data_IF_487866934491
#
_entry.id   IF_487866934491
#
_cell.length_a   1.000
_cell.length_b   1.000
_cell.length_c   1.000
_cell.angle_alpha   90.00
_cell.angle_beta   90.00
_cell.angle_gamma   90.00
#
_symmetry.space_group_name_H-M   'P 1'
#
loop_
_entity.id
_entity.type
_entity.pdbx_description
1 polymer ?
#
# COMPACT_ATOMS: atom_id res chain seq x y z
N UNK A 1 11.23 -13.94 -19.85
CA UNK A 1 11.54 -13.20 -19.12
C UNK A 1 11.21 -13.56 -18.05
N UNK A 2 10.43 -14.28 -17.62
CA UNK A 2 9.83 -13.89 -15.63
C UNK A 2 10.84 -13.26 -14.95
N UNK A 3 11.97 -13.97 -14.83
CA UNK A 3 12.79 -12.90 -14.03
C UNK A 3 12.73 -11.63 -14.35
N UNK A 4 12.90 -11.16 -15.59
CA UNK A 4 12.80 -9.28 -16.23
C UNK A 4 11.93 -9.12 -15.86
N UNK A 5 10.81 -9.35 -15.96
CA UNK A 5 9.96 -8.87 -14.70
C UNK A 5 9.99 -8.69 -13.51
N UNK A 6 10.31 -9.50 -12.79
CA UNK A 6 10.85 -9.02 -10.98
C UNK A 6 11.58 -8.57 -11.06
N UNK A 7 12.53 -8.15 -11.73
CA UNK A 7 14.06 -7.27 -11.54
C UNK A 7 13.19 -6.27 -11.96
N UNK A 8 12.09 -5.43 -12.48
CA UNK A 8 11.56 -4.59 -12.76
C UNK A 8 10.45 -4.01 -11.27
N UNK A 9 10.37 -4.76 -10.59
CA UNK A 9 10.17 -4.49 -9.30
C UNK A 9 10.49 -4.36 -7.99
N UNK A 10 10.52 -3.74 -7.77
CA UNK A 10 11.09 -3.01 -6.09
C UNK A 10 10.10 -3.10 -4.84
N UNK A 11 10.45 -4.09 -4.19
CA UNK A 11 9.48 -3.60 -2.23
C UNK A 11 10.29 -2.57 -2.11
N UNK A 12 9.48 -1.07 -2.00
CA UNK A 12 10.37 -0.18 -1.11
C UNK A 12 9.85 -0.83 0.20
N UNK A 13 8.49 -1.01 0.77
CA UNK A 13 8.10 -0.65 2.15
C UNK A 13 7.06 -1.97 2.43
N UNK A 14 7.13 -2.74 3.73
CA UNK A 14 6.11 -3.67 3.52
C UNK A 14 5.41 -2.98 5.19
N UNK A 15 3.96 -2.21 5.30
CA UNK A 15 3.79 -1.95 6.58
C UNK A 15 2.75 -2.84 7.02
N UNK A 16 3.08 -3.67 8.46
CA UNK A 16 2.32 -4.62 8.93
C UNK A 16 0.69 -3.52 9.17
N UNK A 17 -0.15 -4.33 9.19
CA UNK A 17 -1.80 -3.74 9.58
C UNK A 17 -1.97 -4.22 10.19
N UNK A 18 -2.43 -5.62 9.96
CA UNK A 18 -2.96 -6.60 10.96
C UNK A 18 -2.45 -8.03 10.84
N UNK A 19 -2.77 -8.86 11.57
CA UNK A 19 -2.13 -10.48 12.02
C UNK A 19 -2.26 -10.72 10.32
N UNK A 20 -1.69 -10.92 9.36
CA UNK A 20 -1.61 -11.93 8.23
C UNK A 20 -2.16 -10.75 7.07
N UNK A 21 -1.73 -9.57 7.68
CA UNK A 21 -2.25 -8.24 6.41
C UNK A 21 -1.24 -7.31 6.55
N UNK A 22 -0.59 -6.82 5.61
CA UNK A 22 0.54 -5.74 5.42
C UNK A 22 -0.06 -4.95 3.85
N UNK A 23 0.66 -3.47 4.12
CA UNK A 23 0.50 -2.90 2.91
C UNK A 23 1.56 -2.86 2.13
N UNK A 24 1.99 -3.16 1.02
CA UNK A 24 2.99 -2.90 0.48
C UNK A 24 3.36 -2.10 0.06
N UNK A 25 4.21 -1.08 -0.41
CA UNK A 25 4.22 -0.08 -1.19
C UNK A 25 5.69 -0.59 -2.47
N UNK A 26 5.37 -0.90 -3.62
CA UNK A 26 6.43 -1.32 -4.64
C UNK A 26 5.88 -0.20 -5.79
N UNK A 27 7.71 -0.47 -6.45
CA UNK A 27 7.36 0.26 -7.88
C UNK A 27 7.57 -1.25 -8.32
N UNK A 28 6.72 -0.76 -9.82
CA UNK A 28 6.33 -1.92 -10.52
C UNK A 28 6.50 -1.28 -12.57
N UNK A 29 6.90 -1.77 -12.77
CA UNK A 29 6.73 -1.60 -13.73
C UNK A 29 5.74 -2.51 -15.17
N UNK A 30 5.49 -2.05 -16.15
CA UNK A 30 4.21 -2.60 -16.99
C UNK A 30 4.35 -1.84 -18.25
N UNK A 31 4.85 -2.87 -19.39
CA UNK A 31 4.54 -1.78 -20.60
C UNK A 31 5.46 -0.62 -20.45
N UNK A 32 6.68 -0.74 -20.62
CA UNK A 32 7.77 0.04 -20.17
C UNK A 32 7.45 1.62 -19.54
N UNK A 33 6.44 1.45 -18.88
CA UNK A 33 5.90 2.38 -17.61
C UNK A 33 6.03 2.08 -16.41
N UNK A 34 6.45 3.02 -15.69
CA UNK A 34 6.99 2.72 -14.13
C UNK A 34 5.61 3.12 -13.29
N UNK A 35 5.04 2.37 -12.34
CA UNK A 35 4.30 2.91 -11.58
C UNK A 35 4.25 2.44 -10.28
N UNK A 36 3.82 3.87 -9.30
CA UNK A 36 3.95 3.06 -7.53
C UNK A 36 2.39 2.14 -7.28
N UNK A 37 3.15 1.64 -6.75
CA UNK A 37 1.41 0.32 -6.43
C UNK A 37 1.27 0.50 -4.62
N UNK A 38 0.45 0.99 -4.44
CA UNK A 38 0.28 0.65 -2.78
C UNK A 38 -1.07 -0.45 -2.64
N UNK A 39 -0.38 -1.74 -2.23
CA UNK A 39 -1.50 -2.37 -1.95
C UNK A 39 -1.90 -3.55 -0.89
N UNK A 40 -3.03 -3.78 -0.35
CA UNK A 40 -2.35 -5.08 0.76
C UNK A 40 -2.70 -6.30 0.08
N UNK A 41 -1.64 -6.70 1.05
CA UNK A 41 -1.22 -7.64 1.04
C UNK A 41 -1.82 -9.12 1.79
N UNK A 42 -1.77 -10.02 2.00
CA UNK A 42 -1.87 -11.26 2.59
C UNK A 42 -1.31 -12.09 2.97
N UNK A 43 -1.01 -12.65 3.61
CA UNK A 43 -0.53 -14.07 3.97
C UNK A 43 -1.02 -15.01 3.86
N UNK A 44 -0.79 -16.12 2.46
CA UNK A 44 -2.05 -17.02 2.25
C UNK A 44 -1.24 -18.63 3.67
N UNK A 45 -1.55 -20.00 3.22
CA UNK A 45 -1.55 -20.96 4.01
C UNK A 45 0.45 -21.23 3.91
N UNK A 46 0.62 -20.78 3.01
CA UNK A 46 2.54 -21.46 2.93
C UNK A 46 2.63 -20.65 2.87
N UNK A 47 2.79 -19.51 3.68
CA UNK A 47 3.46 -18.33 4.13
C UNK A 47 4.18 -17.30 3.27
N UNK A 48 3.49 -17.37 2.13
CA UNK A 48 3.77 -16.00 1.09
C UNK A 48 3.03 -15.35 0.77
N UNK A 49 3.34 -14.09 0.97
CA UNK A 49 2.42 -12.86 1.08
C UNK A 49 1.86 -12.78 -0.68
N UNK A 50 0.85 -12.47 -1.19
CA UNK A 50 0.12 -12.37 -2.20
C UNK A 50 -1.02 -11.52 -1.76
N UNK A 51 -1.01 -10.55 -3.54
CA UNK A 51 -1.68 -9.01 -3.65
C UNK A 51 -3.00 -9.55 -3.49
N UNK A 52 -4.21 -8.26 -2.82
CA UNK A 52 -5.24 -8.30 -3.22
C UNK A 52 -5.87 -7.70 -3.83
N UNK A 53 -6.60 -7.05 -4.48
CA UNK A 53 -7.54 -6.10 -5.03
C UNK A 53 -7.63 -4.70 -4.71
N UNK A 54 -7.62 -5.00 -3.24
CA UNK A 54 -7.51 -3.24 -2.10
C UNK A 54 -6.51 -2.98 -2.48
N UNK A 55 -5.76 -1.87 -3.45
CA UNK A 55 -4.58 -1.02 -3.86
C UNK A 55 -5.08 0.07 -4.51
N UNK A 56 -3.89 0.91 -5.01
CA UNK A 56 -3.91 1.63 -6.26
C UNK A 56 -2.78 1.00 -6.88
N UNK A 57 -2.91 1.41 -8.23
CA UNK A 57 -1.42 2.10 -9.10
C UNK A 57 -1.10 3.02 -9.65
N UNK A 58 -0.52 4.02 -9.21
CA UNK A 58 -0.25 5.32 -9.59
C UNK A 58 1.32 5.50 -11.04
N UNK A 59 0.92 6.08 -11.79
CA UNK A 59 1.65 6.43 -12.44
C UNK A 59 3.19 7.14 -12.17
N UNK A 60 3.89 6.63 -12.02
CA UNK A 60 5.34 7.29 -11.24
C UNK A 60 5.03 9.09 -11.27
N UNK A 61 4.92 9.71 -12.25
CA UNK A 61 5.09 11.23 -12.76
C UNK A 61 3.97 12.14 -11.71
N UNK A 62 3.41 10.93 -11.25
CA UNK A 62 2.13 11.99 -10.22
C UNK A 62 2.75 11.91 -8.67
N UNK A 63 3.90 11.29 -8.42
CA UNK A 63 4.37 10.90 -7.13
C UNK A 63 4.25 11.80 -6.42
N UNK A 64 4.56 13.35 -6.98
CA UNK A 64 4.32 14.63 -6.11
C UNK A 64 3.61 14.84 -6.10
N UNK A 65 2.39 14.74 -6.74
CA UNK A 65 1.05 15.61 -6.42
C UNK A 65 0.31 14.19 -5.04
N UNK A 66 0.86 13.08 -6.00
CA UNK A 66 0.12 12.35 -4.30
C UNK A 66 0.80 12.29 -3.13
N UNK A 67 2.41 12.39 -2.79
CA UNK A 67 2.82 13.10 -1.56
C UNK A 67 1.91 14.57 -1.11
N UNK A 68 2.31 15.71 -2.33
CA UNK A 68 1.50 16.26 -1.32
C UNK A 68 -0.17 16.28 -1.01
N UNK A 69 -0.73 15.26 -1.65
CA UNK A 69 -2.31 15.26 -0.72
C UNK A 69 -1.89 14.26 0.60
N UNK A 70 -0.74 13.50 0.69
CA UNK A 70 -0.75 12.59 1.75
C UNK A 70 -0.36 13.47 2.93
N UNK A 71 0.36 14.86 2.76
CA UNK A 71 1.30 15.65 3.43
C UNK A 71 -0.02 16.44 3.86
N UNK A 72 -0.99 16.72 3.07
CA UNK A 72 -2.24 17.51 3.25
C UNK A 72 -2.92 16.94 4.04
N UNK A 73 -3.52 15.19 4.48
CA UNK A 73 -4.09 14.51 5.37
C UNK A 73 -3.82 14.33 6.63
N UNK A 74 -2.53 14.69 6.73
CA UNK A 74 -1.82 14.93 8.28
C UNK A 74 -2.34 15.39 9.19
N UNK A 75 -3.02 16.43 8.95
CA UNK A 75 -3.33 17.53 10.09
C UNK A 75 -4.30 16.81 10.27
N UNK A 76 -5.41 16.06 8.98
CA UNK A 76 -6.77 15.59 9.28
C UNK A 76 -6.77 14.63 10.35
N UNK A 77 -5.96 13.83 9.74
CA UNK A 77 -5.88 12.41 10.19
C UNK A 77 -5.45 12.63 11.74
N UNK A 78 -4.45 13.39 12.37
CA UNK A 78 -4.03 13.80 13.43
C UNK A 78 -5.54 14.45 14.28
N UNK A 79 -6.38 15.55 13.57
CA UNK A 79 -7.25 15.76 14.50
C UNK A 79 -8.73 14.42 14.65
N UNK A 80 -8.55 13.46 13.51
CA UNK A 80 -9.57 12.58 13.68
C UNK A 80 -9.18 11.62 14.88
N UNK A 81 -7.55 11.56 15.02
CA UNK A 81 -7.29 10.71 15.85
C UNK A 81 -7.40 10.75 17.53
N UNK A 82 -7.44 12.22 17.68
CA UNK A 82 -7.73 12.74 19.16
C UNK A 82 -9.16 12.36 19.39
N UNK A 83 -9.77 12.76 18.39
CA UNK A 83 -11.81 13.02 18.40
C UNK A 83 -12.41 11.22 18.64
N UNK A 84 -11.81 10.24 18.28
CA UNK A 84 -11.92 8.65 17.91
C UNK A 84 -11.48 8.13 18.80
N UNK A 85 -11.65 6.89 19.82
CA UNK A 85 -10.52 6.20 20.34
C UNK A 85 -10.08 5.16 19.35
N UNK A 86 -8.72 4.65 19.75
CA UNK A 86 -8.06 3.97 18.98
C UNK A 86 -8.12 2.80 18.47
N UNK A 87 -9.40 1.87 19.14
CA UNK A 87 -10.21 0.84 19.35
C UNK A 87 -10.16 0.03 17.76
N UNK A 88 -10.40 1.18 16.44
CA UNK A 88 -10.50 0.62 15.79
C UNK A 88 -9.90 -0.32 14.74
N UNK A 89 -9.07 -0.62 14.99
CA UNK A 89 -8.33 -0.67 13.97
C UNK A 89 -9.45 -2.14 13.59
N UNK A 90 -9.63 -2.64 14.17
CA UNK A 90 -10.25 -3.53 13.78
C UNK A 90 -11.55 -3.43 12.64
N UNK A 91 -11.66 -2.56 13.14
CA UNK A 91 -12.84 -1.95 11.75
C UNK A 91 -12.06 -1.83 10.83
N UNK A 92 -10.52 -1.33 10.88
CA UNK A 92 -10.28 -0.89 9.45
C UNK A 92 -10.14 -2.13 8.98
N UNK A 93 -10.01 -2.99 9.62
CA UNK A 93 -9.71 -4.16 8.26
C UNK A 93 -11.08 -4.35 7.90
N UNK A 94 -11.88 -4.40 8.43
CA UNK A 94 -13.17 -4.38 8.02
C UNK A 94 -13.47 -3.89 6.57
N UNK A 95 -13.03 -2.58 6.34
CA UNK A 95 -13.25 -2.28 5.55
C UNK A 95 -13.19 -2.65 4.56
N UNK A 96 -13.03 -3.60 4.36
CA UNK A 96 -13.22 -3.47 3.47
C UNK A 96 -13.84 -4.56 3.11
#
# INVERSE_FOLDING_TARGET
>A
MAEDIQQDEVLVSAIDKSLGNRIHVRISRFKDRDYLDIRNYYEDDAGEWKPTRKGVSVPVEFYDDVMKALVAAKPVIDKRAKEVPPVIEKEAAADE
#
